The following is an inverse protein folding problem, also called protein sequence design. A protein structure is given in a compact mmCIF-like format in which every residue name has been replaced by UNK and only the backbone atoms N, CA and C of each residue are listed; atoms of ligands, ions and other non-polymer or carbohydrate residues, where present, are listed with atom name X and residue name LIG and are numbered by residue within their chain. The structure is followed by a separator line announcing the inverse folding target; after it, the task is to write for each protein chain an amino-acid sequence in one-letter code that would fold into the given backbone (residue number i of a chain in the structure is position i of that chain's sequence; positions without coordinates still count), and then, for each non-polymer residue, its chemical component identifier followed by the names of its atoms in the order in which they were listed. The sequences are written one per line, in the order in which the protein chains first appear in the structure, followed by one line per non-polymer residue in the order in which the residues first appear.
data_IF_748076286907
#
_entry.id   IF_748076286907
#
_cell.length_a   1.000
_cell.length_b   1.000
_cell.length_c   1.000
_cell.angle_alpha   90.00
_cell.angle_beta   90.00
_cell.angle_gamma   90.00
#
_symmetry.space_group_name_H-M   'P 1'
#
loop_
_entity.id
_entity.type
_entity.pdbx_description
1 polymer ?
#
# COMPACT_ATOMS: atom_id res chain seq x y z
N UNK A 1 -24.68 19.74 10.39
CA UNK A 1 -23.58 18.84 10.90
C UNK A 1 -22.30 19.66 10.34
N UNK A 2 -21.24 19.64 11.60
CA UNK A 2 -20.21 20.56 11.28
C UNK A 2 -19.61 19.32 10.44
N UNK A 3 -18.74 20.13 8.88
CA UNK A 3 -17.85 19.08 8.19
C UNK A 3 -16.18 19.30 8.90
N UNK A 4 -16.22 17.89 9.59
CA UNK A 4 -14.65 17.63 10.34
C UNK A 4 -14.24 17.94 9.36
N UNK A 5 -13.04 18.83 9.25
CA UNK A 5 -11.73 19.16 8.84
C UNK A 5 -10.84 17.75 8.65
N UNK A 6 -10.38 17.55 7.43
CA UNK A 6 -9.74 16.32 7.68
C UNK A 6 -8.24 16.56 8.68
N UNK A 7 -8.43 15.54 9.64
CA UNK A 7 -7.09 15.44 10.93
C UNK A 7 -5.95 15.63 9.22
N UNK A 8 -4.94 16.29 9.58
CA UNK A 8 -3.27 16.44 9.27
C UNK A 8 -2.97 14.98 9.57
N UNK A 9 -2.40 14.02 8.52
CA UNK A 9 -2.10 12.97 9.03
C UNK A 9 -0.54 13.30 9.98
N UNK A 10 -0.60 12.27 11.10
CA UNK A 10 0.32 12.49 12.02
C UNK A 10 1.59 12.08 11.65
N UNK A 11 2.75 12.86 11.63
CA UNK A 11 3.72 13.17 11.50
C UNK A 11 5.09 12.21 11.96
N UNK A 12 5.08 12.18 12.87
CA UNK A 12 5.63 11.53 14.24
C UNK A 12 6.36 9.90 14.21
N UNK A 13 5.74 9.20 13.31
CA UNK A 13 5.97 7.66 13.11
C UNK A 13 5.93 7.40 11.55
N UNK A 14 6.37 8.28 10.60
CA UNK A 14 6.21 8.01 9.33
C UNK A 14 6.66 7.15 8.83
N UNK A 15 6.85 5.45 8.81
CA UNK A 15 7.00 4.55 8.14
C UNK A 15 6.05 4.89 6.60
N UNK A 16 7.33 5.65 5.18
CA UNK A 16 6.79 6.29 4.13
C UNK A 16 6.55 4.87 3.52
N UNK A 17 5.57 4.81 2.36
CA UNK A 17 6.17 3.63 1.56
C UNK A 17 6.17 4.93 0.02
N UNK A 18 7.17 4.27 -0.31
CA UNK A 18 7.50 5.40 -2.15
C UNK A 18 8.25 6.58 -1.39
N UNK A 19 8.71 6.56 -0.58
CA UNK A 19 9.68 7.59 -0.64
C UNK A 19 8.84 8.91 0.44
N UNK A 20 9.37 10.34 0.05
CA UNK A 20 8.64 11.71 0.89
C UNK A 20 8.45 12.34 -0.44
N UNK A 21 7.07 13.44 -0.02
CA UNK A 21 6.18 14.44 -0.34
C UNK A 21 6.92 15.29 -0.80
N UNK A 22 8.25 15.45 -0.61
CA UNK A 22 9.43 16.94 -0.85
C UNK A 22 10.40 15.74 -2.19
N UNK A 23 10.08 14.51 -2.49
CA UNK A 23 10.86 13.97 -3.59
C UNK A 23 9.96 14.43 -5.46
N UNK A 24 10.72 14.12 -5.92
CA UNK A 24 10.35 14.46 -7.45
C UNK A 24 9.47 13.17 -8.26
N UNK A 25 8.04 13.06 -8.64
CA UNK A 25 7.66 11.98 -8.94
C UNK A 25 8.04 11.77 -10.08
N UNK A 26 8.21 10.27 -10.12
CA UNK A 26 9.01 9.75 -11.55
C UNK A 26 8.24 9.56 -12.92
N UNK A 27 7.37 9.86 -12.65
CA UNK A 27 5.92 9.73 -13.98
C UNK A 27 5.46 11.44 -14.32
N UNK A 28 5.46 12.06 -13.02
CA UNK A 28 5.33 13.74 -14.26
C UNK A 28 6.52 14.69 -13.17
N UNK A 29 7.66 14.34 -13.48
CA UNK A 29 8.58 15.29 -13.25
C UNK A 29 8.52 16.24 -12.11
N UNK A 30 7.15 16.20 -11.14
CA UNK A 30 6.65 17.48 -10.37
C UNK A 30 7.20 16.72 -9.28
N UNK A 31 7.73 17.81 -7.86
CA UNK A 31 7.89 17.57 -6.81
C UNK A 31 6.72 17.07 -6.41
N UNK A 32 6.51 16.04 -5.29
CA UNK A 32 5.31 15.55 -4.67
C UNK A 32 4.11 16.42 -3.71
N UNK A 33 4.83 17.22 -3.29
CA UNK A 33 4.07 18.17 -2.21
C UNK A 33 4.00 19.80 -3.54
N UNK A 34 4.61 19.85 -4.81
CA UNK A 34 4.36 21.11 -5.17
C UNK A 34 2.51 21.71 -5.40
N UNK A 35 2.24 22.85 -4.76
CA UNK A 35 1.63 23.51 -5.11
C UNK A 35 1.05 24.41 -6.04
N UNK A 36 -0.15 24.60 -6.80
CA UNK A 36 -0.65 25.03 -7.83
C UNK A 36 -2.04 25.84 -6.97
N UNK A 37 -1.66 27.14 -7.08
CA UNK A 37 -2.97 28.19 -6.76
C UNK A 37 -3.41 27.88 -5.05
N UNK A 38 -2.64 27.36 -4.51
CA UNK A 38 -2.48 27.40 -2.93
C UNK A 38 -2.86 25.49 -3.30
N UNK A 39 -3.46 24.87 -3.92
CA UNK A 39 -3.88 23.35 -4.16
C UNK A 39 -2.92 22.69 -4.08
N UNK A 40 -2.60 21.78 -3.70
CA UNK A 40 -1.29 20.29 -3.90
C UNK A 40 -1.58 20.11 -5.62
N UNK A 41 -0.52 19.66 -5.91
CA UNK A 41 -0.70 19.21 -7.67
C UNK A 41 -1.05 17.62 -7.64
N UNK A 42 -0.32 16.79 -6.48
CA UNK A 42 -0.42 15.68 -6.63
C UNK A 42 -1.46 15.62 -4.76
N UNK A 43 -2.67 14.82 -5.42
CA UNK A 43 -3.57 14.78 -4.60
C UNK A 43 -2.98 13.38 -3.69
N UNK A 44 -1.75 12.61 -3.77
CA UNK A 44 -1.54 11.52 -2.54
C UNK A 44 0.14 12.09 -2.86
N UNK A 45 0.44 12.92 -2.04
CA UNK A 45 2.27 13.35 -1.89
C UNK A 45 2.51 12.09 -1.48
N UNK A 46 2.21 11.42 0.00
CA UNK A 46 3.24 10.27 0.06
C UNK A 46 1.79 9.86 0.79
N UNK A 47 2.30 8.10 0.55
CA UNK A 47 1.61 7.15 1.16
C UNK A 47 1.97 7.09 2.94
N UNK A 48 1.15 7.12 4.31
CA UNK A 48 1.69 7.30 5.56
C UNK A 48 1.12 6.19 6.40
N UNK A 49 1.76 5.45 7.18
CA UNK A 49 0.98 4.59 8.02
C UNK A 49 -0.47 4.91 9.05
N UNK A 50 -0.61 4.56 9.96
CA UNK A 50 -1.58 5.23 10.86
C UNK A 50 -1.77 3.70 12.20
N UNK A 51 -2.03 4.61 13.43
CA UNK A 51 -1.88 3.30 14.12
C UNK A 51 -3.20 2.33 13.97
N UNK A 52 -4.42 2.86 13.67
CA UNK A 52 -5.83 1.56 13.36
C UNK A 52 -5.03 0.65 12.63
N UNK A 53 -4.17 0.95 11.43
CA UNK A 53 -4.05 0.30 10.58
C UNK A 53 -3.06 -1.08 10.88
N UNK A 54 -2.26 -0.61 12.11
CA UNK A 54 -1.36 -1.31 12.44
C UNK A 54 -2.18 -2.32 13.41
N UNK A 55 -3.29 -2.05 13.84
CA UNK A 55 -4.18 -2.75 14.76
C UNK A 55 -4.97 -3.92 14.17
N UNK A 56 -5.16 -3.25 13.05
CA UNK A 56 -5.84 -4.03 11.92
C UNK A 56 -4.97 -5.45 11.57
N UNK A 57 -3.82 -4.55 10.84
CA UNK A 57 -2.93 -5.72 10.61
C UNK A 57 -2.29 -6.70 11.39
N UNK A 58 -2.14 -6.43 12.39
CA UNK A 58 -1.67 -7.10 13.96
C UNK A 58 -2.62 -8.12 14.08
N UNK A 59 -3.96 -7.73 14.13
CA UNK A 59 -5.43 -8.71 14.81
C UNK A 59 -5.02 -9.56 13.10
N UNK A 60 -4.99 -9.52 11.72
CA UNK A 60 -5.05 -10.17 11.28
C UNK A 60 -3.59 -11.58 11.08
N UNK A 61 -3.08 -11.11 11.56
CA UNK A 61 -1.55 -11.72 11.64
C UNK A 61 -2.14 -12.81 12.97
N UNK A 62 -2.55 -12.35 14.22
CA UNK A 62 -3.09 -13.10 15.17
C UNK A 62 -3.81 -14.40 14.84
N UNK A 63 -5.21 -13.66 13.85
CA UNK A 63 -5.86 -14.50 13.16
C UNK A 63 -5.66 -15.95 12.76
N UNK A 64 -4.49 -15.74 12.00
CA UNK A 64 -3.62 -16.31 11.07
C UNK A 64 -2.60 -17.80 11.76
N UNK A 65 -2.54 -16.50 12.94
CA UNK A 65 -1.43 -17.74 13.83
C UNK A 65 -2.42 -18.92 14.48
N UNK A 66 -3.29 -18.38 14.51
CA UNK A 66 -4.96 -19.55 14.97
C UNK A 66 -5.42 -20.41 13.66
N UNK A 67 -5.52 -20.13 12.57
CA UNK A 67 -5.88 -20.59 11.63
C UNK A 67 -4.68 -22.45 11.42
N UNK A 68 -5.79 -22.92 11.95
CA UNK A 68 -4.72 -24.50 11.79
C UNK A 68 -5.10 -25.28 10.39
N UNK A 69 -5.31 -24.01 9.36
CA UNK A 69 -5.81 -24.95 7.76
C UNK A 69 -4.58 -24.42 7.10
N UNK A 70 -3.69 -23.05 7.93
CA UNK A 70 -2.60 -22.64 7.73
C UNK A 70 -1.48 -23.18 7.96
N UNK A 71 -1.82 -24.17 9.12
CA UNK A 71 -0.88 -24.99 9.14
C UNK A 71 -0.31 -26.45 8.11
N UNK A 72 -1.37 -25.90 7.04
CA UNK A 72 -0.59 -26.76 6.03
C UNK A 72 0.67 -26.20 5.11
N UNK A 73 1.01 -25.29 5.30
CA UNK A 73 2.68 -24.37 5.48
C UNK A 73 2.91 -24.04 6.49
N UNK A 74 3.62 -24.46 7.09
CA UNK A 74 3.68 -23.93 9.30
C UNK A 74 5.57 -23.37 8.79
N UNK A 75 6.15 -23.47 7.42
CA UNK A 75 7.09 -22.50 7.02
C UNK A 75 6.85 -21.26 5.89
N UNK A 76 5.10 -20.95 6.41
CA UNK A 76 5.00 -20.07 5.21
C UNK A 76 5.62 -18.47 5.24
N UNK A 77 6.08 -18.06 4.71
CA UNK A 77 6.71 -16.10 4.95
C UNK A 77 6.18 -15.62 4.15
N UNK A 78 5.51 -14.16 4.22
CA UNK A 78 4.68 -13.34 3.35
C UNK A 78 4.60 -12.32 4.10
N UNK A 79 4.10 -10.95 3.16
CA UNK A 79 3.77 -9.91 3.94
C UNK A 79 2.28 -10.15 3.74
N UNK A 80 2.17 -8.91 4.76
CA UNK A 80 0.35 -8.59 4.94
C UNK A 80 0.31 -7.13 4.89
N UNK A 81 -0.68 -6.52 4.41
CA UNK A 81 -0.98 -5.41 4.17
C UNK A 81 -2.12 -4.74 4.29
N UNK A 82 -3.01 -3.41 4.57
CA UNK A 82 -4.28 -2.86 4.66
C UNK A 82 -4.23 -1.83 4.16
N UNK A 83 -5.01 -1.33 3.14
CA UNK A 83 -4.70 0.13 3.04
C UNK A 83 -6.61 1.16 3.67
N UNK A 84 -6.22 2.13 4.03
CA UNK A 84 -7.30 2.97 3.78
C UNK A 84 -7.57 4.23 3.02
N UNK A 85 -8.49 4.57 2.31
CA UNK A 85 -8.38 5.77 1.46
C UNK A 85 -9.67 6.80 1.25
N UNK A 86 -9.66 7.83 1.28
CA UNK A 86 -10.42 8.22 0.93
C UNK A 86 -10.63 9.84 -0.26
N UNK A 87 -11.30 9.47 -1.60
CA UNK A 87 -11.12 9.57 -2.20
C UNK A 87 -13.00 9.92 -3.00
N UNK A 88 -12.75 11.21 -3.59
CA UNK A 88 -14.57 11.47 -4.06
C UNK A 88 -15.46 11.48 -2.86
N UNK A 89 -15.14 11.58 -2.06
CA UNK A 89 -16.00 11.29 -0.63
C UNK A 89 -16.24 9.91 -0.48
N UNK A 90 -15.89 9.31 -0.89
CA UNK A 90 -15.86 7.56 -0.15
C UNK A 90 -14.64 6.89 0.33
N UNK A 91 -15.37 6.09 0.93
CA UNK A 91 -13.97 5.70 1.53
C UNK A 91 -13.45 4.15 1.35
N UNK A 92 -12.53 3.27 1.31
CA UNK A 92 -11.83 1.97 0.78
C UNK A 92 -11.21 1.68 1.62
N UNK A 93 -11.42 0.22 2.33
CA UNK A 93 -10.33 -0.72 2.59
C UNK A 93 -10.13 -1.43 1.79
N UNK A 94 -9.00 -1.92 2.08
CA UNK A 94 -8.34 -2.83 1.10
C UNK A 94 -7.52 -3.75 2.07
N UNK A 95 -7.04 -5.37 2.01
CA UNK A 95 -6.23 -6.02 2.11
C UNK A 95 -5.49 -7.01 1.40
N UNK A 96 -4.35 -6.92 1.58
CA UNK A 96 -3.65 -8.19 0.45
C UNK A 96 -2.33 -8.74 0.93
N UNK A 97 -2.05 -9.87 0.50
CA UNK A 97 -1.09 -10.41 0.78
C UNK A 97 -0.34 -10.85 -0.21
N UNK A 98 1.40 -10.79 0.07
CA UNK A 98 2.63 -11.02 -1.21
C UNK A 98 2.37 -12.61 -1.31
N UNK A 99 3.58 -13.08 -2.49
CA UNK A 99 3.76 -13.82 -2.67
C UNK A 99 1.99 -15.23 -3.69
N UNK A 100 1.33 -15.06 -3.61
CA UNK A 100 -0.17 -15.60 -4.31
C UNK A 100 -0.86 -15.35 -5.00
N UNK A 101 -1.33 -15.39 -6.03
CA UNK A 101 -1.97 -14.78 -6.48
C UNK A 101 -3.74 -15.72 -6.45
N UNK A 102 -3.36 -16.84 -7.18
CA UNK A 102 -4.58 -17.92 -7.14
C UNK A 102 -5.24 -18.34 -5.61
N UNK A 103 -4.70 -18.18 -4.78
CA UNK A 103 -4.68 -18.57 -3.57
C UNK A 103 -4.34 -17.59 -2.18
N UNK A 104 -4.56 -16.57 -2.08
CA UNK A 104 -3.99 -15.30 -1.13
C UNK A 104 -3.97 -16.02 0.76
N UNK A 105 -2.91 -15.89 0.90
CA UNK A 105 -2.94 -15.73 2.24
C UNK A 105 -3.66 -16.18 3.24
N UNK A 106 -4.26 -14.38 3.10
CA UNK A 106 -4.89 -13.82 3.82
C UNK A 106 -6.57 -14.14 3.10
N UNK A 107 -7.76 -14.54 4.39
CA UNK A 107 -8.93 -14.72 3.26
C UNK A 107 -9.89 -14.37 4.25
N UNK A 108 -11.16 -14.30 4.26
CA UNK A 108 -12.31 -13.26 4.54
C UNK A 108 -12.03 -13.34 6.18
N UNK A 109 -12.06 -15.10 6.70
CA UNK A 109 -12.39 -14.98 8.36
C UNK A 109 -11.06 -14.82 9.03
N UNK A 110 -10.00 -14.04 8.07
CA UNK A 110 -9.06 -13.90 9.16
C UNK A 110 -8.93 -12.32 9.44
N UNK A 111 -10.47 -11.44 8.71
CA UNK A 111 -10.67 -10.57 9.32
C UNK A 111 -11.63 -10.29 11.02
N UNK A 112 -12.13 -11.70 11.15
CA UNK A 112 -12.74 -11.36 12.25
C UNK A 112 -12.02 -10.65 13.72
N UNK A 113 -13.16 -10.14 13.94
CA UNK A 113 -12.81 -9.18 15.32
C UNK A 113 -12.20 -8.12 14.93
N UNK A 114 -12.01 -7.91 13.64
CA UNK A 114 -11.49 -6.54 13.61
C UNK A 114 -12.82 -5.65 13.57
N UNK A 115 -12.83 -4.37 14.65
CA UNK A 115 -13.79 -4.12 14.91
C UNK A 115 -13.33 -1.94 14.40
N UNK A 116 -11.75 -1.56 13.59
CA UNK A 116 -11.75 -1.06 12.80
C UNK A 116 -12.42 -0.84 11.16
N UNK A 117 -13.54 -0.24 10.69
CA UNK A 117 -14.46 -0.99 9.69
C UNK A 117 -15.09 -1.68 9.91
N UNK A 118 -15.59 -2.44 10.51
CA UNK A 118 -15.91 -4.29 10.58
C UNK A 118 -16.51 -4.38 9.57
N UNK A 119 -16.48 -5.30 8.39
CA UNK A 119 -17.46 -6.05 7.00
C UNK A 119 -16.73 -5.46 5.90
N UNK A 120 -16.14 -3.92 5.82
CA UNK A 120 -15.94 -3.28 4.79
C UNK A 120 -14.76 -3.35 4.24
N UNK A 121 -13.86 -4.12 4.96
CA UNK A 121 -12.76 -4.99 4.23
C UNK A 121 -12.57 -5.61 2.75
N UNK A 122 -12.42 -5.15 1.44
CA UNK A 122 -12.69 -5.67 0.72
C UNK A 122 -10.89 -6.53 0.05
N UNK A 123 -10.67 -7.51 -0.29
CA UNK A 123 -9.56 -8.25 -0.74
C UNK A 123 -8.79 -7.65 -2.22
N UNK A 124 -7.50 -6.89 -1.84
CA UNK A 124 -6.90 -6.59 -3.27
C UNK A 124 -6.06 -7.79 -3.42
N UNK A 125 -6.01 -8.70 -4.58
CA UNK A 125 -5.62 -8.99 -5.19
C UNK A 125 -5.24 -8.88 -6.96
N UNK A 126 -4.89 -8.46 -7.30
CA UNK A 126 -4.62 -8.10 -8.96
C UNK A 126 -3.61 -8.77 -9.07
N UNK A 127 -3.34 -8.98 -10.47
CA UNK A 127 -2.17 -9.25 -11.18
C UNK A 127 -1.20 -7.99 -10.86
N UNK A 128 -0.18 -8.76 -10.81
CA UNK A 128 1.13 -7.74 -10.76
C UNK A 128 1.80 -7.60 -12.18
N UNK A 129 2.35 -6.46 -13.38
CA UNK A 129 2.70 -7.00 -14.11
C UNK A 129 3.83 -7.56 -14.43
N UNK A 130 4.09 -8.74 -15.21
CA UNK A 130 5.46 -9.21 -15.08
C UNK A 130 6.84 -8.32 -16.06
N UNK A 131 6.65 -7.47 -15.98
CA UNK A 131 7.94 -6.39 -16.86
C UNK A 131 7.07 -4.83 -15.85
N UNK A 132 8.11 -3.64 -16.75
CA UNK A 132 8.04 -2.98 -16.46
C UNK A 132 6.51 -2.02 -16.95
N UNK A 133 5.90 -2.81 -17.95
CA UNK A 133 4.97 -2.09 -18.61
C UNK A 133 3.24 -2.34 -18.69
N UNK A 134 2.68 -1.62 -18.69
CA UNK A 134 1.18 -2.31 -18.07
C UNK A 134 0.53 -2.51 -16.90
N UNK A 135 1.16 -1.06 -15.53
CA UNK A 135 1.03 -0.36 -14.51
C UNK A 135 -0.34 0.13 -14.90
N UNK A 136 -0.63 0.55 -13.23
CA UNK A 136 -2.20 0.97 -13.38
C UNK A 136 -1.76 2.28 -12.23
N UNK A 137 -2.11 3.73 -12.19
CA UNK A 137 -1.93 4.55 -11.07
C UNK A 137 -3.47 3.72 -10.29
N UNK A 138 -3.15 4.67 -8.98
CA UNK A 138 -4.33 5.05 -8.07
C UNK A 138 -5.70 5.78 -9.16
N UNK A 139 -5.85 6.16 -10.29
CA UNK A 139 -7.09 6.29 -10.64
C UNK A 139 -7.10 5.73 -12.11
N UNK A 140 -6.27 4.49 -11.97
CA UNK A 140 -6.53 3.06 -13.28
C UNK A 140 -6.16 4.07 -14.39
N UNK A 141 -4.93 4.66 -14.79
CA UNK A 141 -4.22 5.44 -15.61
C UNK A 141 -3.04 3.98 -16.44
N UNK A 142 -3.05 3.84 -17.19
CA UNK A 142 -1.71 3.15 -17.68
C UNK A 142 -0.32 3.92 -17.34
N UNK A 143 0.52 3.17 -16.54
CA UNK A 143 1.96 3.78 -16.48
C UNK A 143 2.72 2.75 -16.88
N UNK A 144 4.65 2.79 -17.49
CA UNK A 144 5.43 2.30 -17.57
C UNK A 144 5.97 3.10 -16.41
N UNK A 145 6.85 1.74 -15.79
CA UNK A 145 7.74 2.38 -14.72
C UNK A 145 9.08 2.34 -15.37
N UNK A 146 10.26 2.87 -15.28
CA UNK A 146 11.60 2.81 -15.89
C UNK A 146 12.07 1.47 -15.68
N UNK A 147 12.80 1.50 -16.58
CA UNK A 147 13.68 0.44 -17.11
C UNK A 147 14.87 0.04 -15.86
N UNK A 148 15.19 -0.89 -15.51
CA UNK A 148 16.00 -1.72 -15.10
C UNK A 148 15.89 -1.45 -12.87
N UNK A 149 14.50 -1.35 -12.56
CA UNK A 149 13.87 -1.91 -11.32
C UNK A 149 14.48 -3.11 -10.65
N UNK A 150 15.04 -3.28 -9.92
CA UNK A 150 15.44 -4.79 -9.78
C UNK A 150 14.41 -5.09 -9.01
N UNK A 151 13.74 -6.46 -9.37
CA UNK A 151 12.78 -7.31 -8.66
C UNK A 151 10.94 -6.73 -9.36
N UNK A 152 10.84 -5.68 -10.10
CA UNK A 152 9.81 -5.14 -10.52
C UNK A 152 8.66 -5.83 -10.24
N UNK A 153 8.52 -7.34 -11.07
CA UNK A 153 7.59 -8.39 -10.93
C UNK A 153 7.00 -8.70 -9.83
N UNK A 154 8.09 -8.80 -8.72
CA UNK A 154 7.40 -9.21 -7.38
C UNK A 154 6.64 -8.74 -6.48
N UNK A 155 5.58 -9.50 -6.51
CA UNK A 155 4.20 -9.44 -6.04
C UNK A 155 4.08 -8.83 -4.67
N UNK A 156 4.54 -7.64 -4.01
CA UNK A 156 4.44 -7.26 -2.48
C UNK A 156 2.62 -6.85 -2.42
N UNK A 157 2.17 -6.93 -1.07
CA UNK A 157 1.26 -6.31 -0.54
C UNK A 157 1.09 -5.25 -0.73
N UNK A 158 1.80 -4.00 -0.50
CA UNK A 158 1.55 -2.79 -1.06
C UNK A 158 1.18 -2.49 -2.62
N UNK A 159 1.87 -2.88 -3.09
CA UNK A 159 2.09 -2.96 -4.66
C UNK A 159 0.75 -3.52 -5.00
N UNK A 160 0.44 -4.75 -4.55
CA UNK A 160 -1.16 -5.06 -5.05
C UNK A 160 -2.61 -4.21 -4.32
N UNK A 161 -2.71 -3.76 -3.17
CA UNK A 161 -3.24 -2.75 -2.59
C UNK A 161 -3.26 -1.39 -3.53
N UNK A 162 -2.33 -0.91 -4.22
CA UNK A 162 -2.34 0.04 -5.13
C UNK A 162 -3.12 0.16 -6.37
N UNK A 163 -2.43 -1.26 -6.78
CA UNK A 163 -2.91 -1.84 -7.98
C UNK A 163 -4.68 -2.11 -8.04
N UNK A 164 -4.76 -2.47 -6.64
CA UNK A 164 -6.39 -3.25 -6.46
C UNK A 164 -7.19 -1.93 -6.49
N UNK A 165 -6.65 -0.97 -5.38
CA UNK A 165 -7.43 0.74 -5.76
C UNK A 165 -7.90 1.55 -7.32
N UNK A 166 -6.34 1.33 -7.52
CA UNK A 166 -6.79 1.83 -9.43
C UNK A 166 -7.59 0.83 -10.09
N UNK A 167 -7.64 -0.31 -9.36
CA UNK A 167 -8.83 -1.39 -10.61
C UNK A 167 -10.66 -1.14 -10.34
N UNK A 168 -10.18 -0.22 -9.39
CA UNK A 168 -11.51 0.45 -8.99
C UNK A 168 -11.78 1.55 -9.96
N UNK A 169 -11.02 2.18 -10.57
CA UNK A 169 -11.37 3.20 -11.80
C UNK A 169 -12.36 4.31 -11.53
N UNK A 170 -11.62 4.81 -10.38
CA UNK A 170 -11.96 6.01 -9.22
C UNK A 170 -11.62 7.14 -9.57
N UNK A 171 -12.95 7.87 -9.64
CA UNK A 171 -13.10 9.29 -10.50
C UNK A 171 -12.57 10.32 -9.58
N UNK A 172 -11.34 11.18 -9.88
CA UNK A 172 -10.43 11.78 -9.34
C UNK A 172 -11.04 13.34 -8.64
N UNK A 173 -12.39 13.24 -7.87
CA UNK A 173 -12.79 14.22 -7.22
C UNK A 173 -12.25 14.25 -6.10
N UNK A 174 -11.30 15.28 -5.86
CA UNK A 174 -10.73 15.80 -4.31
C UNK A 174 -10.10 14.12 -3.39
N UNK A 175 -8.84 13.85 -3.53
CA UNK A 175 -8.35 13.15 -2.26
C UNK A 175 -7.56 13.55 -1.19
N UNK A 176 -8.61 13.03 -0.25
CA UNK A 176 -8.34 13.52 0.90
C UNK A 176 -6.78 12.57 1.82
N UNK A 177 -7.04 11.20 1.49
CA UNK A 177 -5.54 10.55 2.11
C UNK A 177 -5.94 9.31 1.83
N UNK A 178 -4.75 8.84 1.47
CA UNK A 178 -4.32 7.33 1.46
C UNK A 178 -3.23 6.86 2.28
N UNK A 179 -3.92 6.28 3.08
CA UNK A 179 -2.68 5.48 4.28
C UNK A 179 -2.64 4.01 3.78
N UNK A 180 -1.41 3.38 4.73
CA UNK A 180 -1.08 1.86 3.96
C UNK A 180 -0.28 1.22 5.41
N UNK A 181 -0.87 0.18 5.70
CA UNK A 181 0.09 -0.43 7.26
C UNK A 181 0.58 -1.87 6.38
N UNK A 182 2.04 -2.27 6.69
CA UNK A 182 1.75 -3.55 5.92
C UNK A 182 2.49 -4.28 7.34
N UNK A 183 2.64 -5.66 6.76
CA UNK A 183 3.51 -6.69 8.10
C UNK A 183 4.02 -7.64 7.66
N UNK A 184 5.39 -8.63 8.35
CA UNK A 184 5.67 -9.72 7.83
C UNK A 184 5.43 -10.64 9.12
N UNK A 185 4.30 -11.47 8.09
CA UNK A 185 3.69 -12.96 8.69
C UNK A 185 5.10 -13.98 8.75
N UNK A 186 5.37 -15.07 9.78
CA UNK A 186 6.21 -15.81 9.82
C UNK A 186 5.65 -16.67 10.82
N UNK A 187 5.96 -17.97 9.63
CA UNK A 187 5.05 -19.36 10.62
C UNK A 187 6.30 -19.33 11.67
N UNK A 188 5.29 -20.60 12.41
CA UNK A 188 6.34 -21.45 13.54
C UNK A 188 7.55 -22.47 13.37
N UNK A 189 7.59 -22.90 11.89
CA UNK A 189 8.54 -23.76 11.58
C UNK A 189 9.71 -22.57 10.88
N UNK A 190 8.92 -21.48 10.14
CA UNK A 190 10.57 -20.83 9.71
C UNK A 190 12.03 -21.17 9.46
N UNK A 191 12.51 -21.75 8.71
CA UNK A 191 13.89 -22.20 9.20
C UNK A 191 14.60 -20.92 8.64
N UNK A 192 14.55 -20.00 7.97
CA UNK A 192 15.03 -18.47 7.25
C UNK A 192 14.10 -17.70 6.87
N UNK A 193 13.66 -16.79 8.25
CA UNK A 193 13.26 -15.27 8.06
C UNK A 193 14.19 -14.37 8.28
N UNK A 194 15.44 -14.59 7.49
CA UNK A 194 16.22 -13.81 8.00
C UNK A 194 16.28 -12.74 6.77
N UNK A 195 16.19 -13.15 5.73
CA UNK A 195 15.92 -12.32 4.19
C UNK A 195 14.77 -11.45 4.32
N UNK A 196 13.82 -11.34 4.88
CA UNK A 196 12.84 -10.98 5.68
C UNK A 196 12.87 -9.56 6.50
N UNK A 197 13.92 -9.82 6.77
CA UNK A 197 14.30 -9.08 7.64
C UNK A 197 14.80 -7.62 7.34
N UNK A 198 15.09 -7.47 5.88
CA UNK A 198 15.39 -6.37 4.72
C UNK A 198 13.92 -5.77 4.82
N UNK A 199 12.84 -6.46 5.18
CA UNK A 199 11.34 -5.73 4.86
C UNK A 199 10.56 -5.54 5.77
N UNK A 200 11.45 -5.25 7.17
CA UNK A 200 11.22 -5.32 8.99
C UNK A 200 11.97 -3.33 8.67
N UNK A 201 10.61 -2.38 8.91
CA UNK A 201 10.93 -1.65 8.86
C UNK A 201 12.41 -1.11 9.95
N UNK A 202 13.39 0.56 9.75
CA UNK A 202 14.45 0.96 10.84
C UNK A 202 13.80 1.75 11.03
N UNK A 203 12.43 2.01 11.71
CA UNK A 203 12.15 2.59 12.82
C UNK A 203 12.11 1.91 14.07
N UNK A 204 12.40 2.93 14.88
CA UNK A 204 13.00 2.05 16.67
C UNK A 204 11.30 2.22 17.03
N UNK A 205 11.29 0.79 17.89
CA UNK A 205 10.83 -0.03 19.27
C UNK A 205 9.36 -0.42 18.04
N UNK A 206 8.79 -1.55 17.89
CA UNK A 206 8.15 -2.46 18.40
C UNK A 206 6.64 -2.44 17.41
N UNK A 207 7.12 -1.91 16.35
CA UNK A 207 6.49 -1.48 15.06
C UNK A 207 6.73 -2.66 13.87
N UNK A 208 5.89 -4.12 13.81
CA UNK A 208 6.67 -4.75 13.10
C UNK A 208 6.19 -4.20 11.76
N UNK A 209 5.82 -3.31 11.51
CA UNK A 209 6.02 -2.43 10.10
C UNK A 209 6.72 -2.60 9.11
N UNK A 210 6.19 -3.09 7.91
CA UNK A 210 7.64 -3.58 7.26
C UNK A 210 7.55 -2.10 5.86
N UNK A 211 8.63 -1.43 6.24
CA UNK A 211 9.26 -0.29 5.05
C UNK A 211 9.04 -1.27 4.06
N UNK A 212 8.67 -0.13 2.70
CA UNK A 212 8.88 -0.75 1.26
C UNK A 212 10.01 -1.30 0.87
N UNK A 213 10.37 -2.03 0.21
CA UNK A 213 11.48 -2.53 -0.46
C UNK A 213 12.25 -1.64 -1.18
N UNK A 214 13.29 -1.98 -1.34
CA UNK A 214 13.84 -1.20 -2.65
C UNK A 214 12.88 -0.92 -4.10
N UNK A 215 12.46 -1.93 -4.48
CA UNK A 215 11.76 -2.48 -5.68
C UNK A 215 10.53 -1.55 -5.54
N UNK A 216 9.89 -1.85 -3.92
CA UNK A 216 8.18 -1.54 -3.72
C UNK A 216 8.66 0.14 -3.64
N UNK A 217 9.70 0.97 -3.02
CA UNK A 217 10.41 2.37 -2.75
C UNK A 217 10.03 2.79 -4.34
N UNK A 218 10.71 1.97 -5.33
CA UNK A 218 11.10 2.75 -6.65
C UNK A 218 9.54 2.68 -7.83
N UNK A 219 8.77 1.54 -7.29
CA UNK A 219 7.39 1.66 -7.83
C UNK A 219 6.27 2.11 -7.15
N UNK A 220 5.70 2.69 -5.59
CA UNK A 220 5.07 3.06 -5.22
C UNK A 220 5.05 4.88 -5.93
N UNK A 221 5.71 5.14 -6.14
CA UNK A 221 5.97 6.76 -6.14
C UNK A 221 4.84 7.10 -8.13
N UNK A 222 5.32 6.11 -8.83
CA UNK A 222 4.59 6.49 -9.63
C UNK A 222 3.18 5.57 -10.24
N UNK A 223 2.74 4.42 -9.01
CA UNK A 223 1.45 4.25 -8.78
C UNK A 223 0.49 5.42 -8.14
N UNK A 224 1.50 6.06 -7.05
CA UNK A 224 0.41 7.36 -6.18
C UNK A 224 0.42 8.12 -7.29
N UNK A 225 0.61 8.63 -7.98
CA UNK A 225 0.79 9.77 -9.40
C UNK A 225 -0.38 9.81 -10.03
N UNK A 226 -0.91 10.82 -9.35
CA UNK A 226 -2.54 10.92 -9.91
C UNK A 226 -2.59 12.38 -10.35
N UNK A 227 -1.33 13.06 -10.71
CA UNK A 227 -1.33 14.46 -12.09
C UNK A 227 -1.87 13.28 -13.33
N UNK A 228 -2.95 14.38 -13.95
CA UNK A 228 -2.79 14.04 -15.55
C UNK A 228 -2.45 13.71 -16.47
N UNK A 229 -1.76 12.98 -17.24
CA UNK A 229 -0.84 12.78 -18.39
C UNK A 229 -0.59 14.37 -19.11
N UNK A 230 -2.14 14.84 -19.47
CA UNK A 230 -2.20 16.34 -20.34
C UNK A 230 -1.57 17.33 -19.86
N UNK A 231 -1.27 17.44 -18.13
CA UNK A 231 -0.75 18.05 -17.44
C UNK A 231 0.88 18.55 -17.75
N UNK A 232 2.00 17.26 -17.69
CA UNK A 232 3.39 17.15 -18.08
C UNK A 232 3.38 16.97 -19.72
N UNK A 233 3.14 17.21 -20.20
CA UNK A 233 3.76 16.88 -21.91
C UNK A 233 3.67 18.44 -22.23
N UNK A 234 4.35 19.23 -21.20
CA UNK A 234 5.15 20.59 -21.66
C UNK A 234 6.80 20.59 -21.40
N UNK A 235 7.93 20.13 -22.76
CA UNK A 235 9.35 20.46 -22.25
C UNK A 235 9.24 21.77 -21.76
#
# INVERSE_FOLDING_TARGET
MPKSTPRKPDTEVNLRHGGRATDTCPRCGYVRNKKNQGKLLHGIPEVTDSANLRGVVGRIKDNLMQDRSLVGDPAAVFMMGVLEARIGGHEYYLYASSGRTAEPWIKPRHLDGITYHPGRWTQANPTVPANNRGWLTVRGEKTDLREGIAGVHRPCSAVKLLLGLGGMHLDWKSVDYVRMSEMVYVGPEAEDAAHMRVWHGRAATNSWTAHSCDACEARIPYLICDVPPHWFESP
#
